data_IF_887005405516
#
_entry.id   IF_887005405516
#
_cell.length_a   1.000
_cell.length_b   1.000
_cell.length_c   1.000
_cell.angle_alpha   90.00
_cell.angle_beta   90.00
_cell.angle_gamma   90.00
#
_symmetry.space_group_name_H-M   'P 1'
#
loop_
_entity.id
_entity.type
_entity.pdbx_description
1 polymer ?
#
# COMPACT_ATOMS: atom_id res chain seq x y z
N UNK A 1 -0.15 -10.13 7.68
CA UNK A 1 0.09 -11.97 7.46
C UNK A 1 1.61 -12.12 7.50
N UNK A 2 1.50 -13.94 7.43
CA UNK A 2 2.74 -14.57 7.96
C UNK A 2 4.07 -14.04 7.26
N UNK A 3 4.01 -13.46 6.14
CA UNK A 3 5.27 -13.16 5.68
C UNK A 3 5.58 -13.78 4.25
N UNK A 4 4.59 -14.75 4.33
CA UNK A 4 4.63 -15.66 3.00
C UNK A 4 3.23 -15.76 2.10
N UNK A 5 3.38 -14.97 1.30
CA UNK A 5 1.83 -14.33 0.66
C UNK A 5 1.93 -15.35 -0.45
N UNK A 6 2.77 -15.60 -0.89
CA UNK A 6 2.93 -16.87 -2.00
C UNK A 6 2.32 -18.16 -1.33
N UNK A 7 2.41 -18.82 -0.26
CA UNK A 7 1.85 -19.82 0.39
C UNK A 7 0.07 -19.56 0.07
N UNK A 8 -0.43 -18.61 -0.50
CA UNK A 8 -1.99 -18.44 -0.66
C UNK A 8 -2.65 -19.42 0.39
N UNK A 9 -2.38 -18.73 1.74
CA UNK A 9 -3.55 -19.25 3.00
C UNK A 9 -3.78 -17.85 3.57
N UNK A 10 -5.45 -17.52 4.02
CA UNK A 10 -5.60 -16.77 4.41
C UNK A 10 -7.10 -17.33 5.68
N UNK A 11 -7.45 -16.61 5.93
CA UNK A 11 -8.75 -16.84 7.61
C UNK A 11 -9.77 -15.89 7.87
N UNK A 12 -11.11 -16.08 7.32
CA UNK A 12 -12.15 -15.28 7.65
C UNK A 12 -12.64 -15.81 9.25
N UNK A 13 -12.71 -14.77 9.94
CA UNK A 13 -13.71 -14.43 11.20
C UNK A 13 -14.62 -13.85 11.31
N UNK A 14 -15.92 -14.20 11.67
CA UNK A 14 -17.26 -13.47 11.15
C UNK A 14 -18.55 -14.32 12.22
N UNK A 15 -19.53 -13.68 11.57
CA UNK A 15 -20.81 -14.58 12.08
C UNK A 15 -20.72 -15.69 11.33
N UNK A 16 -21.46 -16.60 12.13
CA UNK A 16 -21.93 -17.96 11.74
C UNK A 16 -22.72 -18.41 10.16
N UNK A 17 -23.75 -16.80 9.72
CA UNK A 17 -24.27 -16.50 8.62
C UNK A 17 -23.16 -16.50 7.53
N UNK A 18 -22.40 -15.67 7.77
CA UNK A 18 -21.76 -14.74 6.78
C UNK A 18 -20.33 -15.83 5.86
N UNK A 19 -19.77 -16.46 7.31
CA UNK A 19 -19.69 -18.11 7.15
C UNK A 19 -19.71 -19.04 6.39
N UNK A 20 -21.22 -19.08 6.27
CA UNK A 20 -21.87 -20.23 5.56
C UNK A 20 -21.92 -19.58 4.04
N UNK A 21 -22.27 -18.08 3.86
CA UNK A 21 -21.94 -17.78 2.97
C UNK A 21 -20.48 -17.56 2.22
N UNK A 22 -19.92 -17.61 2.64
CA UNK A 22 -18.34 -17.48 2.35
C UNK A 22 -17.77 -18.63 1.99
N UNK A 23 -18.84 -19.56 2.50
CA UNK A 23 -17.47 -21.07 2.75
C UNK A 23 -18.17 -21.48 1.15
N UNK A 24 -19.85 -21.50 1.00
CA UNK A 24 -20.28 -21.85 0.23
C UNK A 24 -19.79 -21.12 -1.15
N UNK A 25 -19.26 -19.60 -1.48
CA UNK A 25 -19.11 -18.99 -2.37
C UNK A 25 -17.56 -20.01 -2.69
N UNK A 26 -16.41 -19.79 -1.77
CA UNK A 26 -15.72 -20.42 -1.76
C UNK A 26 -15.18 -21.69 -2.57
N UNK A 27 -15.97 -22.52 -1.92
CA UNK A 27 -16.15 -23.85 -2.87
C UNK A 27 -16.84 -23.92 -4.09
N UNK A 28 -17.55 -23.13 -4.54
CA UNK A 28 -18.30 -22.93 -6.02
C UNK A 28 -16.75 -22.71 -6.81
N UNK A 29 -16.23 -21.53 -6.41
CA UNK A 29 -15.55 -20.92 -7.15
C UNK A 29 -13.89 -21.17 -7.05
N UNK A 30 -13.56 -21.64 -5.65
CA UNK A 30 -12.13 -22.09 -5.65
C UNK A 30 -11.75 -23.44 -5.76
N UNK A 31 -12.69 -24.57 -5.28
CA UNK A 31 -12.81 -25.67 -4.55
C UNK A 31 -12.38 -25.75 -3.39
N UNK A 32 -10.82 -26.22 -2.32
CA UNK A 32 -10.75 -26.23 -1.54
C UNK A 32 -9.31 -25.92 -1.65
N UNK A 33 -8.92 -25.27 -0.17
CA UNK A 33 -7.87 -24.42 0.12
C UNK A 33 -6.55 -25.65 -0.26
N UNK A 34 -5.57 -25.13 -0.96
CA UNK A 34 -4.55 -26.35 -1.03
C UNK A 34 -3.88 -26.85 0.46
N UNK A 35 -3.52 -28.30 0.10
CA UNK A 35 -3.49 -28.83 1.71
C UNK A 35 -2.07 -28.52 2.15
N UNK A 36 -1.12 -28.90 0.95
CA UNK A 36 0.10 -28.77 1.49
C UNK A 36 0.08 -27.35 2.17
N UNK A 37 -0.15 -26.20 1.18
CA UNK A 37 -0.17 -25.35 1.98
C UNK A 37 -0.65 -25.03 3.73
N UNK A 38 -1.90 -25.50 3.62
CA UNK A 38 -2.40 -25.33 5.09
C UNK A 38 -1.15 -26.21 6.64
N UNK A 39 -0.36 -27.50 5.62
CA UNK A 39 0.70 -27.93 6.60
C UNK A 39 1.53 -27.11 7.11
N UNK A 40 1.52 -26.33 5.95
CA UNK A 40 2.93 -25.43 6.34
C UNK A 40 2.08 -24.97 7.06
N UNK A 41 1.45 -23.73 7.23
CA UNK A 41 0.68 -22.78 7.50
C UNK A 41 0.89 -23.06 9.09
N UNK A 42 0.65 -24.09 9.74
CA UNK A 42 0.27 -24.29 11.22
C UNK A 42 2.11 -24.69 11.54
N UNK A 43 3.05 -24.87 10.33
CA UNK A 43 4.55 -24.37 11.17
C UNK A 43 4.75 -22.91 11.62
N UNK A 44 4.27 -22.09 10.69
CA UNK A 44 4.31 -20.81 10.03
C UNK A 44 3.69 -19.98 12.15
N UNK A 45 2.51 -20.71 12.13
CA UNK A 45 1.67 -20.23 13.52
C UNK A 45 2.39 -20.72 14.87
N UNK A 46 3.56 -21.31 14.79
CA UNK A 46 3.90 -21.85 16.04
C UNK A 46 4.46 -20.18 17.03
N UNK A 47 3.76 -20.49 18.56
CA UNK A 47 3.66 -19.26 19.27
C UNK A 47 4.75 -18.33 19.20
N UNK A 48 5.61 -18.96 19.65
CA UNK A 48 6.95 -18.46 19.64
C UNK A 48 7.50 -17.96 17.99
N UNK A 49 7.21 -18.46 17.08
CA UNK A 49 7.42 -17.75 15.71
C UNK A 49 6.88 -16.59 15.38
N UNK A 50 5.47 -17.10 15.83
CA UNK A 50 4.66 -15.38 15.17
C UNK A 50 4.95 -14.30 16.44
N UNK A 51 5.52 -14.49 17.59
CA UNK A 51 5.77 -13.41 18.82
C UNK A 51 7.03 -12.68 18.05
N UNK A 52 8.26 -13.83 17.50
CA UNK A 52 9.63 -13.27 16.44
C UNK A 52 9.15 -11.94 15.34
N UNK A 53 8.42 -12.91 14.63
CA UNK A 53 7.83 -12.35 13.72
C UNK A 53 6.77 -11.05 13.55
N UNK A 54 6.36 -10.94 14.56
CA UNK A 54 5.45 -9.60 14.48
C UNK A 54 6.56 -8.63 15.25
N UNK A 55 7.48 -9.05 16.41
CA UNK A 55 8.10 -8.02 16.79
C UNK A 55 9.19 -7.35 15.66
N UNK A 56 9.80 -8.71 14.85
CA UNK A 56 10.88 -7.48 13.89
C UNK A 56 10.08 -7.12 12.83
N UNK A 57 8.61 -7.51 12.45
CA UNK A 57 8.26 -6.65 11.78
C UNK A 57 7.72 -5.43 12.07
N UNK A 58 7.34 -5.43 13.19
CA UNK A 58 7.06 -4.12 13.56
C UNK A 58 8.41 -2.97 14.02
N UNK A 59 8.88 -3.43 14.39
CA UNK A 59 10.48 -3.05 14.56
C UNK A 59 11.25 -2.15 13.04
N UNK A 60 11.14 -2.84 12.13
CA UNK A 60 11.63 -2.49 10.53
C UNK A 60 10.53 -1.68 10.20
N UNK A 61 9.12 -2.29 10.21
CA UNK A 61 8.23 -1.22 9.33
C UNK A 61 7.84 0.39 9.96
N UNK A 62 8.12 0.24 11.82
CA UNK A 62 8.04 1.37 12.29
C UNK A 62 9.07 2.50 12.03
N UNK A 63 10.18 1.87 11.76
CA UNK A 63 11.68 2.55 11.54
C UNK A 63 11.36 3.41 9.96
N UNK A 64 11.08 2.43 8.63
CA UNK A 64 11.08 2.33 7.81
C UNK A 64 9.62 3.68 7.32
N UNK A 65 8.44 3.74 8.09
CA UNK A 65 7.17 4.27 8.46
C UNK A 65 7.90 5.78 8.68
N UNK A 66 8.67 6.10 9.55
CA UNK A 66 8.90 6.97 10.18
C UNK A 66 10.15 8.34 9.33
N UNK A 67 11.36 7.24 8.67
CA UNK A 67 11.71 7.86 7.97
C UNK A 67 11.18 8.39 6.28
N UNK A 68 10.14 7.84 5.97
CA UNK A 68 9.63 8.14 4.71
C UNK A 68 8.52 9.39 5.47
N UNK A 69 8.06 8.92 6.23
CA UNK A 69 6.80 9.96 6.55
C UNK A 69 7.68 11.21 6.81
N UNK A 70 8.60 11.62 7.54
CA UNK A 70 9.73 13.00 7.94
C UNK A 70 10.13 13.35 6.55
N UNK A 71 10.52 12.63 5.64
CA UNK A 71 11.07 12.90 4.64
C UNK A 71 9.98 13.79 3.67
N UNK A 72 8.86 12.79 3.36
CA UNK A 72 7.43 13.57 2.76
C UNK A 72 6.99 15.15 3.71
N UNK A 73 7.29 15.09 5.05
CA UNK A 73 6.64 16.17 5.87
C UNK A 73 7.64 17.36 5.11
N UNK A 74 8.70 17.04 4.94
CA UNK A 74 10.05 18.01 4.82
C UNK A 74 9.79 18.72 3.42
N UNK A 75 8.97 17.83 2.69
CA UNK A 75 9.01 18.28 1.07
C UNK A 75 7.76 19.09 1.15
N UNK A 76 6.68 19.08 2.55
CA UNK A 76 5.38 20.04 2.00
C UNK A 76 4.14 18.84 1.43
N UNK A 77 4.65 17.54 1.52
CA UNK A 77 2.98 16.79 0.92
C UNK A 77 2.19 16.67 2.82
N UNK A 78 1.36 16.71 2.79
CA UNK A 78 -0.07 16.01 3.16
C UNK A 78 0.25 14.67 3.87
N UNK A 79 0.91 13.91 5.05
CA UNK A 79 1.32 12.76 5.04
C UNK A 79 -0.03 11.82 6.28
N UNK A 80 -0.79 10.84 5.26
CA UNK A 80 -1.81 10.38 6.59
C UNK A 80 -1.14 8.84 6.63
N UNK A 81 -0.81 8.58 7.81
CA UNK A 81 -0.35 7.69 8.22
C UNK A 81 -1.26 6.96 9.62
N UNK A 82 -1.72 5.89 9.68
CA UNK A 82 -2.05 5.17 10.68
C UNK A 82 -0.50 4.27 11.38
N UNK A 83 -1.23 3.86 12.58
CA UNK A 83 -0.10 3.61 13.76
C UNK A 83 0.48 2.20 12.98
N UNK A 84 0.30 1.71 11.85
CA UNK A 84 0.49 -0.16 11.16
C UNK A 84 0.42 0.19 9.65
N UNK A 85 0.90 -1.02 9.26
CA UNK A 85 1.01 -0.76 7.79
C UNK A 85 2.49 -0.52 7.16
N UNK A 86 2.50 -0.91 5.98
CA UNK A 86 3.52 -0.28 5.18
C UNK A 86 3.43 0.72 4.06
N UNK A 87 2.66 1.29 4.35
CA UNK A 87 2.02 2.25 3.25
C UNK A 87 2.01 3.91 4.17
N UNK A 88 2.63 4.62 2.99
CA UNK A 88 1.67 5.90 3.09
C UNK A 88 0.55 6.32 2.58
N UNK A 89 -0.48 7.45 2.85
CA UNK A 89 -1.11 8.02 2.40
C UNK A 89 -0.92 9.30 2.02
N UNK A 90 -0.41 9.97 1.30
CA UNK A 90 -0.05 11.41 1.33
C UNK A 90 -0.93 12.23 -0.46
N UNK A 91 -0.54 13.62 0.07
CA UNK A 91 -1.63 14.46 -0.39
C UNK A 91 -0.53 15.57 -1.14
N UNK A 92 -0.65 16.18 -2.28
CA UNK A 92 0.10 16.80 -3.41
C UNK A 92 -0.49 18.27 -2.79
N UNK A 93 0.58 18.96 -2.87
CA UNK A 93 -0.20 20.61 -3.07
C UNK A 93 -1.13 20.89 -4.22
N UNK A 94 -2.01 21.57 -4.15
CA UNK A 94 -2.85 22.37 -5.09
C UNK A 94 -2.34 22.45 -6.66
N UNK A 95 -2.95 22.43 -7.75
CA UNK A 95 -2.74 22.24 -8.71
C UNK A 95 -1.64 21.37 -9.45
N UNK A 96 -1.27 19.92 -8.47
CA UNK A 96 -0.45 18.70 -8.40
C UNK A 96 -1.51 18.02 -8.91
N UNK A 97 -1.42 16.47 -9.62
CA UNK A 97 -2.28 15.74 -9.68
C UNK A 97 -1.23 14.38 -9.64
N UNK A 98 -1.71 13.28 -8.85
CA UNK A 98 -1.07 12.02 -8.70
C UNK A 98 -0.62 11.26 -10.22
N UNK A 99 -1.78 11.41 -10.81
CA UNK A 99 -1.38 10.90 -12.20
C UNK A 99 -0.24 11.56 -12.90
N UNK A 100 -0.06 13.03 -13.13
CA UNK A 100 0.75 13.26 -13.77
C UNK A 100 2.25 13.26 -12.91
N UNK A 101 2.46 12.97 -11.66
CA UNK A 101 3.54 12.89 -10.62
C UNK A 101 3.79 11.57 -11.27
N UNK A 102 3.17 10.59 -11.60
CA UNK A 102 3.37 8.75 -11.39
C UNK A 102 4.56 8.92 -12.72
N UNK A 103 3.11 10.03 -14.32
CA UNK A 103 4.20 9.50 -15.26
C UNK A 103 5.99 10.30 -15.20
N UNK A 104 5.88 10.90 -14.49
CA UNK A 104 6.92 11.63 -14.56
C UNK A 104 8.43 10.71 -13.49
N UNK A 105 7.84 10.22 -12.53
CA UNK A 105 8.34 8.68 -11.90
C UNK A 105 8.56 7.94 -13.10
N UNK A 106 7.40 7.39 -13.88
CA UNK A 106 7.88 6.53 -14.67
C UNK A 106 9.25 6.32 -15.63
N UNK A 107 9.29 7.85 -15.85
CA UNK A 107 10.60 8.25 -16.98
C UNK A 107 11.52 7.55 -16.39
N UNK A 108 11.52 7.64 -14.79
CA UNK A 108 13.16 7.39 -13.85
C UNK A 108 12.99 5.88 -13.34
N UNK A 109 12.16 5.14 -13.37
CA UNK A 109 12.17 4.03 -13.03
C UNK A 109 10.95 3.63 -11.75
N UNK A 110 10.74 5.00 -11.76
CA UNK A 110 9.69 4.61 -9.79
C UNK A 110 8.32 4.81 -10.39
N UNK A 111 7.65 4.45 -9.71
CA UNK A 111 6.04 4.72 -9.92
C UNK A 111 5.66 4.54 -8.38
N UNK A 112 4.31 5.70 -7.94
CA UNK A 112 3.23 5.47 -6.95
C UNK A 112 1.71 4.88 -7.24
N UNK A 113 1.48 4.31 -6.48
CA UNK A 113 -0.29 4.06 -6.64
C UNK A 113 -1.01 5.23 -6.55
N UNK A 114 -1.62 5.60 -7.75
CA UNK A 114 -2.66 7.12 -7.69
C UNK A 114 -3.76 6.51 -7.01
N UNK A 115 -4.25 7.50 -6.34
CA UNK A 115 -5.19 7.17 -5.70
C UNK A 115 -7.12 6.99 -6.00
N UNK A 116 -6.64 7.72 -7.22
CA UNK A 116 -7.69 7.52 -8.11
C UNK A 116 -8.01 6.04 -8.64
N UNK A 117 -7.20 5.17 -8.84
CA UNK A 117 -7.35 3.74 -8.74
C UNK A 117 -7.37 2.87 -7.36
N UNK A 118 -7.68 3.34 -6.50
CA UNK A 118 -8.56 3.43 -5.09
C UNK A 118 -9.96 3.58 -5.15
N UNK A 119 -10.35 4.53 -6.06
CA UNK A 119 -11.93 5.09 -5.64
C UNK A 119 -12.50 4.10 -5.95
N UNK A 120 -13.24 3.15 -5.14
CA UNK A 120 -14.33 2.29 -5.14
C UNK A 120 -15.36 3.18 -6.11
N UNK A 121 -16.01 4.18 -5.69
CA UNK A 121 -17.19 5.06 -6.49
C UNK A 121 -17.23 4.87 -7.89
N UNK A 122 -16.02 5.44 -8.60
CA UNK A 122 -15.36 5.18 -9.71
C UNK A 122 -16.14 4.02 -10.46
N UNK A 123 -15.94 3.00 -10.34
CA UNK A 123 -16.54 2.10 -11.06
C UNK A 123 -17.80 2.02 -11.21
N UNK A 124 -18.65 2.29 -10.30
CA UNK A 124 -20.30 2.64 -10.46
C UNK A 124 -21.16 4.11 -10.41
N UNK A 125 -20.01 4.86 -10.86
CA UNK A 125 -20.46 6.07 -11.10
C UNK A 125 -21.38 6.12 -12.87
N UNK A 126 -22.20 6.37 -12.69
CA UNK A 126 -23.22 6.25 -13.75
C UNK A 126 -22.81 7.81 -14.69
N UNK A 127 -22.59 8.77 -13.76
CA UNK A 127 -22.21 10.15 -14.53
C UNK A 127 -20.72 10.26 -15.22
N UNK A 128 -20.56 10.37 -16.70
CA UNK A 128 -19.47 10.63 -17.41
C UNK A 128 -18.61 11.45 -17.21
N UNK A 129 -19.41 12.90 -16.28
CA UNK A 129 -17.95 13.80 -15.69
C UNK A 129 -17.63 13.65 -14.29
N UNK A 130 -17.96 12.21 -13.83
CA UNK A 130 -17.35 12.02 -12.44
C UNK A 130 -15.89 12.19 -12.25
N UNK A 131 -15.25 13.10 -11.77
CA UNK A 131 -13.76 13.26 -11.27
C UNK A 131 -13.86 12.59 -9.73
N UNK A 132 -12.73 11.59 -9.50
CA UNK A 132 -12.70 11.48 -8.23
C UNK A 132 -12.32 12.22 -7.59
N UNK A 133 -12.18 12.61 -6.27
CA UNK A 133 -11.72 13.54 -5.15
C UNK A 133 -10.59 13.27 -4.88
N UNK A 134 -9.66 12.09 -5.19
CA UNK A 134 -8.89 11.90 -4.97
C UNK A 134 -7.55 11.89 -6.00
N UNK A 135 -7.82 12.81 -6.86
CA UNK A 135 -6.59 13.11 -7.86
C UNK A 135 -5.51 13.69 -7.32
N UNK A 136 -5.26 14.13 -6.29
CA UNK A 136 -3.82 14.69 -5.58
C UNK A 136 -3.45 13.52 -4.64
N UNK A 137 -4.31 12.56 -4.07
CA UNK A 137 -3.80 11.41 -3.51
C UNK A 137 -2.95 10.65 -4.33
N UNK A 138 -2.33 10.12 -3.16
CA UNK A 138 -1.24 8.99 -3.27
C UNK A 138 -1.15 7.69 -2.49
N UNK A 139 -0.69 6.57 -3.09
CA UNK A 139 0.04 5.38 -1.84
C UNK A 139 0.90 5.49 -1.99
N UNK A 140 1.59 5.84 -1.39
CA UNK A 140 3.65 5.03 -0.94
C UNK A 140 3.46 4.05 -0.46
N UNK A 141 4.55 2.80 -0.97
CA UNK A 141 4.44 1.69 -0.43
C UNK A 141 6.39 1.64 0.18
N UNK A 142 6.24 1.15 0.67
CA UNK A 142 8.04 1.30 1.24
C UNK A 142 8.25 -0.09 2.26
N UNK A 143 6.84 -0.98 1.99
CA UNK A 143 7.23 -2.41 2.14
C UNK A 143 8.09 -3.30 1.43
N UNK A 144 8.48 -3.03 0.49
CA UNK A 144 9.56 -3.88 -0.91
C UNK A 144 10.61 -2.84 -0.73
N UNK A 145 10.53 -1.63 -0.36
CA UNK A 145 11.88 -0.79 -0.60
C UNK A 145 13.20 -1.36 0.72
N UNK A 146 14.34 -1.39 0.01
CA UNK A 146 15.03 -1.91 1.09
C UNK A 146 15.72 -0.75 1.83
N UNK A 147 16.31 -1.07 2.62
CA UNK A 147 16.95 0.01 4.01
C UNK A 147 18.13 0.79 3.19
N UNK A 148 19.09 0.31 2.62
CA UNK A 148 19.70 1.14 2.10
C UNK A 148 19.60 2.30 0.59
N UNK A 149 18.40 1.60 0.25
CA UNK A 149 18.02 2.59 -0.94
C UNK A 149 17.34 3.82 -0.82
N UNK A 150 16.95 4.25 0.37
CA UNK A 150 16.28 5.42 0.96
C UNK A 150 16.55 6.22 0.78
N UNK A 151 18.32 6.83 1.45
CA UNK A 151 18.66 8.49 0.51
C UNK A 151 18.08 8.21 -1.01
N UNK A 152 18.58 7.44 -2.30
CA UNK A 152 18.56 7.33 -3.42
C UNK A 152 16.81 7.68 -3.52
N UNK A 153 16.11 6.60 -2.75
CA UNK A 153 14.46 6.61 -3.32
C UNK A 153 14.18 8.00 -3.04
N UNK A 154 14.28 8.81 -2.32
CA UNK A 154 14.00 10.38 -1.86
C UNK A 154 14.50 11.40 -2.59
N UNK A 155 16.00 11.38 -2.74
CA UNK A 155 16.64 12.30 -3.68
C UNK A 155 15.78 12.18 -4.70
N UNK A 156 15.27 10.72 -5.37
CA UNK A 156 14.99 10.51 -6.89
C UNK A 156 13.79 11.83 -7.17
N UNK A 157 12.64 10.97 -5.55
CA UNK A 157 11.35 11.31 -5.57
C UNK A 157 11.43 13.28 -5.27
N UNK A 158 11.84 13.65 -4.77
CA UNK A 158 12.40 15.08 -4.10
C UNK A 158 12.45 15.75 -5.64
N UNK A 159 13.82 15.53 -6.39
CA UNK A 159 13.97 16.00 -7.78
C UNK A 159 12.90 16.01 -8.64
N UNK A 160 12.25 14.92 -9.06
CA UNK A 160 10.73 14.53 -10.04
C UNK A 160 9.98 15.76 -9.29
N UNK A 161 9.57 15.83 -8.23
CA UNK A 161 8.30 16.65 -7.29
C UNK A 161 8.48 17.72 -7.58
N UNK A 162 9.87 18.30 -7.30
CA UNK A 162 10.51 20.15 -7.13
C UNK A 162 10.46 20.40 -9.01
N UNK A 163 10.38 19.35 -9.74
CA UNK A 163 10.53 19.84 -10.86
C UNK A 163 9.24 20.04 -11.28
N UNK A 164 8.39 19.08 -11.65
CA UNK A 164 6.45 19.24 -11.21
C UNK A 164 6.16 20.48 -10.26
N UNK A 165 6.90 20.78 -9.36
CA UNK A 165 5.88 22.20 -8.92
C UNK A 165 6.31 23.33 -9.67
N UNK A 166 7.86 23.41 -9.80
CA UNK A 166 8.42 24.61 -10.43
C UNK A 166 7.21 24.84 -11.69
N UNK A 167 6.66 23.46 -12.57
CA UNK A 167 6.46 24.08 -13.41
C UNK A 167 4.74 24.72 -13.27
N UNK A 168 4.15 24.41 -12.06
CA UNK A 168 3.30 25.06 -11.51
C UNK A 168 2.88 26.04 -11.79
N UNK A 169 3.90 26.69 -10.74
CA UNK A 169 4.46 28.05 -10.21
C UNK A 169 4.69 29.36 -10.93
N UNK A 170 4.75 28.84 -12.18
CA UNK A 170 4.91 29.63 -13.42
C UNK A 170 3.93 29.89 -14.27
#
# INVERSE_FOLDING_TARGET
GLQSPGIRIGWIVSSKKNIETLSNFSSFGMGGVSHPSQHYAVKLLEPSRVKKARKAVEEHYNWQRSRYGDAFEEMGLGVYTGDGGFYHWLELPEGMTSSELNKRLFKHGAAILCATDCDMARPHSKDPSYESPYSRFFRFSFGPLLPETFDSDIELFREVFDDYRKEIEL
#
